data_IF_703757630060
#
_entry.id   IF_703757630060
#
_cell.length_a   1.000
_cell.length_b   1.000
_cell.length_c   1.000
_cell.angle_alpha   90.00
_cell.angle_beta   90.00
_cell.angle_gamma   90.00
#
_symmetry.space_group_name_H-M   'P 1'
#
loop_
_entity.id
_entity.type
_entity.pdbx_description
1 polymer ?
#
# COMPACT_ATOMS: atom_id res chain seq x y z
N UNK A 1 20.72 -19.44 -0.40
CA UNK A 1 20.74 -21.09 0.00
C UNK A 1 19.54 -21.64 0.82
N UNK A 2 18.29 -21.57 0.03
CA UNK A 2 17.34 -21.81 0.48
C UNK A 2 16.66 -23.15 -0.09
N UNK A 3 16.92 -23.93 -1.38
CA UNK A 3 16.26 -24.70 -2.23
C UNK A 3 16.27 -25.92 -2.12
N UNK A 4 17.11 -26.31 -0.70
CA UNK A 4 17.03 -27.50 -0.62
C UNK A 4 16.86 -28.38 0.30
N UNK A 5 15.78 -27.58 1.43
CA UNK A 5 14.95 -28.20 2.76
C UNK A 5 13.42 -28.12 2.48
N UNK A 6 13.06 -28.05 1.31
CA UNK A 6 11.46 -28.26 1.72
C UNK A 6 10.65 -29.46 1.12
N UNK A 7 11.70 -30.86 0.64
CA UNK A 7 11.43 -32.12 0.56
C UNK A 7 11.72 -32.80 1.82
N UNK A 8 12.06 -32.40 3.18
CA UNK A 8 11.65 -33.37 4.15
C UNK A 8 10.75 -33.01 5.19
N UNK A 9 9.71 -31.34 4.62
CA UNK A 9 8.71 -31.38 5.58
C UNK A 9 9.02 -30.93 6.80
N UNK A 10 10.54 -30.55 7.06
CA UNK A 10 10.78 -29.39 8.21
C UNK A 10 10.65 -28.12 7.69
N UNK A 11 9.89 -27.44 7.64
CA UNK A 11 9.25 -25.65 8.01
C UNK A 11 10.57 -25.43 8.20
N UNK A 12 11.90 -24.65 8.09
CA UNK A 12 12.56 -24.04 8.76
C UNK A 12 11.85 -23.05 9.66
N UNK A 13 12.01 -23.43 10.61
CA UNK A 13 11.28 -22.15 11.98
C UNK A 13 12.01 -20.84 11.81
N UNK A 14 11.60 -20.35 10.64
CA UNK A 14 11.90 -18.68 11.23
C UNK A 14 11.61 -18.01 12.36
N UNK A 15 11.98 -18.74 13.21
CA UNK A 15 11.84 -17.81 14.93
C UNK A 15 12.39 -16.77 14.86
N UNK A 16 13.37 -16.18 14.12
CA UNK A 16 13.95 -14.91 14.00
C UNK A 16 12.89 -13.74 13.95
N UNK A 17 11.65 -14.37 12.76
CA UNK A 17 10.71 -12.90 12.79
C UNK A 17 10.95 -12.51 11.41
N UNK A 18 10.49 -11.73 10.58
CA UNK A 18 10.50 -10.90 9.64
C UNK A 18 10.56 -9.44 9.78
N UNK A 19 11.56 -8.65 8.59
CA UNK A 19 11.33 -7.32 9.02
C UNK A 19 10.07 -6.80 8.47
N UNK A 20 9.40 -5.93 9.38
CA UNK A 20 8.03 -5.40 8.37
C UNK A 20 8.52 -4.73 7.17
N UNK A 21 9.71 -4.35 6.72
CA UNK A 21 9.36 -3.95 5.39
C UNK A 21 9.20 -5.09 4.14
N UNK A 22 9.61 -6.19 4.81
CA UNK A 22 9.22 -7.68 4.02
C UNK A 22 7.66 -7.97 4.36
N UNK A 23 7.21 -7.60 5.10
CA UNK A 23 5.27 -8.02 5.42
C UNK A 23 4.66 -7.22 4.69
N UNK A 24 3.73 -7.91 4.07
CA UNK A 24 2.68 -7.18 3.37
C UNK A 24 1.94 -5.92 3.77
N UNK A 25 2.16 -6.10 4.71
CA UNK A 25 1.80 -4.73 5.61
C UNK A 25 2.79 -3.26 5.42
N UNK A 26 4.19 -3.73 5.62
CA UNK A 26 5.27 -2.84 5.58
C UNK A 26 5.11 -2.59 4.05
N UNK A 27 5.03 -3.37 2.79
CA UNK A 27 4.71 -3.10 1.45
C UNK A 27 4.10 -2.32 1.29
N UNK A 28 2.96 -2.44 1.58
CA UNK A 28 1.97 -0.95 1.77
C UNK A 28 2.27 0.53 1.98
N UNK A 29 2.95 -0.01 2.83
CA UNK A 29 3.51 1.31 3.49
C UNK A 29 4.83 2.28 2.82
N UNK A 30 5.43 1.13 2.05
CA UNK A 30 6.71 1.14 1.53
C UNK A 30 6.34 2.15 0.24
N UNK A 31 5.14 1.45 -0.91
CA UNK A 31 4.94 1.39 -1.95
C UNK A 31 4.30 3.36 -2.15
N UNK A 32 3.38 3.57 -0.79
CA UNK A 32 2.83 4.74 -0.32
C UNK A 32 3.68 5.99 0.03
N UNK A 33 4.67 5.56 0.46
CA UNK A 33 5.53 6.46 1.15
C UNK A 33 6.51 6.74 -0.15
N UNK A 34 7.09 5.44 -1.17
CA UNK A 34 7.61 6.11 -2.49
C UNK A 34 6.86 7.39 -3.48
N UNK A 35 5.08 6.99 -3.28
CA UNK A 35 4.46 8.30 -3.87
C UNK A 35 4.17 9.59 -3.32
N UNK A 36 5.03 9.51 -1.74
CA UNK A 36 5.03 10.76 -1.07
C UNK A 36 6.26 11.56 -1.53
N UNK A 37 7.38 11.08 -1.65
CA UNK A 37 8.61 12.02 -2.56
C UNK A 37 8.61 11.53 -4.23
N UNK A 38 7.82 10.80 -4.71
CA UNK A 38 7.94 10.88 -6.70
C UNK A 38 7.04 11.91 -6.96
N UNK A 39 5.63 11.81 -6.30
CA UNK A 39 4.69 12.60 -6.39
C UNK A 39 3.61 11.80 -7.24
N UNK A 40 2.68 12.22 -8.23
CA UNK A 40 2.40 11.34 -9.12
C UNK A 40 3.05 10.53 -10.11
N UNK A 41 2.89 8.88 -10.09
CA UNK A 41 3.60 8.11 -11.07
C UNK A 41 2.30 6.75 -11.54
N UNK A 42 2.46 6.80 -12.80
CA UNK A 42 1.31 5.88 -13.08
C UNK A 42 1.71 4.05 -12.54
N UNK A 43 2.94 4.15 -12.36
CA UNK A 43 3.53 2.63 -12.23
C UNK A 43 3.30 2.38 -10.90
N UNK A 44 3.01 3.25 -9.59
CA UNK A 44 3.44 3.40 -8.02
C UNK A 44 1.55 3.31 -7.94
N UNK A 45 0.90 4.14 -9.07
CA UNK A 45 -1.03 3.64 -8.59
C UNK A 45 -0.81 2.59 -8.93
N UNK A 46 -0.90 1.94 -9.87
CA UNK A 46 -1.05 0.63 -10.35
C UNK A 46 -0.47 -0.08 -9.40
N UNK A 47 0.85 0.37 -8.77
CA UNK A 47 1.10 -1.11 -7.62
C UNK A 47 0.29 -1.37 -6.70
N UNK A 48 0.11 0.04 -6.05
CA UNK A 48 -0.72 0.54 -4.90
C UNK A 48 -2.09 -0.17 -5.69
N UNK A 49 -2.73 -0.39 -6.42
CA UNK A 49 -3.99 -1.06 -7.07
C UNK A 49 -4.19 -2.60 -6.53
N UNK A 50 -2.86 -2.67 -7.23
CA UNK A 50 -2.87 -4.31 -7.39
C UNK A 50 -2.21 -4.84 -6.01
N UNK A 51 -2.08 -4.37 -4.94
CA UNK A 51 -1.56 -4.79 -3.27
C UNK A 51 -3.39 -5.40 -3.00
N UNK A 52 -2.64 -6.49 -2.02
CA UNK A 52 -3.76 -7.66 -2.10
C UNK A 52 -4.63 -6.78 -0.58
N UNK A 53 -3.92 -5.50 0.45
CA UNK A 53 -4.57 -4.77 1.31
C UNK A 53 -5.07 -3.45 0.50
N UNK A 54 -5.25 -3.51 -0.24
CA UNK A 54 -5.65 -1.90 -0.90
C UNK A 54 -7.65 -2.21 -1.68
N UNK A 55 -8.13 -1.56 -0.52
CA UNK A 55 -9.56 -2.33 -0.46
C UNK A 55 -10.51 -0.94 -0.90
N UNK A 56 -9.79 0.07 -0.72
CA UNK A 56 -10.28 1.52 -0.59
C UNK A 56 -11.80 1.57 -0.23
N UNK A 57 -12.71 0.36 0.96
CA UNK A 57 -13.91 0.22 1.48
C UNK A 57 -14.88 0.03 0.10
N UNK A 58 -14.27 -0.42 -1.04
CA UNK A 58 -15.06 -1.09 -2.16
C UNK A 58 -15.82 -2.12 -2.13
N UNK A 59 -16.37 -2.80 -2.55
CA UNK A 59 -17.37 -3.91 -2.80
C UNK A 59 -16.30 -4.77 -4.11
N UNK A 60 -15.85 -6.03 -3.84
CA UNK A 60 -14.40 -6.58 -4.54
C UNK A 60 -14.44 -6.35 -5.90
N UNK A 61 -15.83 -6.74 -6.56
CA UNK A 61 -16.32 -6.72 -8.20
C UNK A 61 -15.97 -5.04 -8.58
N UNK A 62 -16.50 -4.08 -8.19
CA UNK A 62 -16.31 -2.84 -8.37
C UNK A 62 -14.82 -2.42 -8.75
N UNK A 63 -14.00 -2.65 -7.01
CA UNK A 63 -12.90 -2.35 -7.43
C UNK A 63 -11.96 -2.58 -8.53
N UNK A 64 -12.20 -4.28 -8.31
CA UNK A 64 -11.29 -5.13 -9.61
C UNK A 64 -12.12 -4.42 -10.91
N UNK A 65 -13.51 -4.31 -11.30
CA UNK A 65 -13.40 -3.61 -12.70
C UNK A 65 -13.20 -2.58 -12.91
N UNK A 66 -13.20 -1.42 -11.37
CA UNK A 66 -12.04 -0.25 -11.56
C UNK A 66 -11.14 0.07 -12.08
N UNK A 67 -10.66 -1.31 -11.31
CA UNK A 67 -9.05 -1.24 -11.56
C UNK A 67 -8.74 -1.67 -13.06
N UNK A 68 -9.44 -2.44 -13.30
CA UNK A 68 -9.13 -2.91 -14.95
C UNK A 68 -9.62 -1.92 -15.87
N UNK A 69 -10.65 -1.19 -15.63
CA UNK A 69 -10.17 0.03 -16.91
C UNK A 69 -9.35 0.97 -16.19
N UNK A 70 -8.99 1.57 -15.39
CA UNK A 70 -7.95 1.94 -15.10
C UNK A 70 -6.55 1.59 -15.26
N UNK A 71 -6.26 0.42 -15.57
CA UNK A 71 -5.20 0.05 -16.44
C UNK A 71 -5.55 -0.15 -17.37
N UNK A 72 -6.31 -0.50 -18.48
CA UNK A 72 -6.60 -0.20 -19.76
C UNK A 72 -6.51 0.91 -20.33
N UNK A 73 -7.29 1.76 -19.61
CA UNK A 73 -7.72 3.24 -20.72
C UNK A 73 -7.17 4.21 -19.83
N UNK A 74 -6.29 3.96 -18.61
CA UNK A 74 -6.07 5.31 -18.10
C UNK A 74 -4.24 5.18 -18.25
N UNK A 75 -3.80 4.54 -17.20
CA UNK A 75 -2.32 3.93 -17.00
C UNK A 75 -1.61 3.32 -18.00
N UNK A 76 -2.39 2.56 -19.20
CA UNK A 76 -1.40 2.12 -19.96
C UNK A 76 -0.87 2.80 -20.93
N UNK A 77 0.09 2.85 -21.95
CA UNK A 77 0.40 3.39 -23.04
C UNK A 77 1.41 4.51 -22.16
N UNK A 78 1.66 5.90 -23.41
CA UNK A 78 2.46 7.21 -22.89
C UNK A 78 2.11 7.11 -21.75
N UNK A 79 3.20 7.86 -20.97
CA UNK A 79 3.23 8.24 -19.74
C UNK A 79 1.99 8.80 -19.43
N UNK A 80 0.97 8.94 -18.69
CA UNK A 80 0.37 10.16 -18.32
C UNK A 80 1.06 10.85 -17.24
N UNK A 81 0.70 12.25 -16.68
CA UNK A 81 1.76 12.93 -16.32
C UNK A 81 0.99 13.39 -14.64
N UNK A 82 -0.58 13.39 -14.59
CA UNK A 82 -0.81 13.60 -13.92
C UNK A 82 -2.46 12.80 -13.84
N UNK A 83 -3.50 13.02 -12.44
CA UNK A 83 -4.76 12.75 -12.52
C UNK A 83 -5.60 13.23 -13.70
N UNK A 84 -5.32 14.15 -13.86
CA UNK A 84 -6.30 14.97 -15.13
C UNK A 84 -6.03 14.32 -16.72
N UNK A 85 -4.90 14.03 -16.61
CA UNK A 85 -4.27 13.33 -17.36
C UNK A 85 -4.95 11.92 -18.07
N UNK A 86 -4.89 11.02 -16.69
CA UNK A 86 -5.61 9.85 -16.74
C UNK A 86 -7.31 9.74 -16.93
N UNK A 87 -7.71 11.06 -16.24
CA UNK A 87 -9.49 11.05 -16.58
C UNK A 87 -9.52 12.05 -18.00
N UNK A 88 -8.52 12.48 -18.74
CA UNK A 88 -8.88 12.64 -19.59
C UNK A 88 -8.63 11.56 -20.77
N UNK A 89 -8.29 10.56 -20.52
CA UNK A 89 -7.72 9.37 -21.58
C UNK A 89 -9.03 8.23 -21.09
N UNK A 90 -9.68 8.34 -20.00
CA UNK A 90 -10.86 7.50 -19.45
C UNK A 90 -12.12 8.58 -20.70
N UNK A 91 -12.37 9.59 -20.01
CA UNK A 91 -13.32 10.21 -20.84
C UNK A 91 -13.35 10.38 -22.63
N UNK A 92 -12.11 9.93 -23.45
CA UNK A 92 -11.69 9.73 -25.08
C UNK A 92 -12.41 8.28 -25.25
N UNK A 93 -11.83 7.49 -24.04
CA UNK A 93 -12.08 5.59 -24.65
C UNK A 93 -13.59 5.69 -24.10
N UNK A 94 -14.03 6.11 -23.12
CA UNK A 94 -16.00 6.39 -23.40
C UNK A 94 -16.55 6.84 -24.04
N UNK A 95 -16.33 7.55 -24.80
CA UNK A 95 -17.09 8.45 -26.17
C UNK A 95 -16.30 7.37 -27.20
N UNK A 96 -15.20 7.13 -27.40
CA UNK A 96 -15.05 5.93 -28.05
C UNK A 96 -14.62 7.00 -29.85
N UNK A 97 -14.12 5.78 -30.66
CA UNK A 97 -14.00 6.05 -31.97
C UNK A 97 -15.04 5.59 -33.28
N UNK A 98 -15.59 6.91 -33.83
CA UNK A 98 -16.19 6.42 -34.90
C UNK A 98 -16.30 5.09 -35.49
N UNK A 99 -14.82 4.44 -35.66
CA UNK A 99 -14.55 3.40 -36.52
C UNK A 99 -14.72 2.08 -35.00
N UNK A 100 -14.21 2.64 -33.63
CA UNK A 100 -14.50 1.47 -32.95
C UNK A 100 -15.15 1.85 -31.49
N UNK A 101 -16.36 2.00 -31.70
CA UNK A 101 -17.49 2.23 -30.46
C UNK A 101 -17.08 1.65 -29.65
N UNK A 102 -17.12 2.04 -28.23
CA UNK A 102 -16.89 0.97 -26.94
C UNK A 102 -17.81 -0.05 -26.70
N UNK A 103 -17.26 -1.09 -26.56
CA UNK A 103 -17.99 -2.09 -25.73
C UNK A 103 -19.04 -2.06 -24.90
N UNK A 104 -19.90 -2.49 -24.92
CA UNK A 104 -21.24 -2.41 -23.09
C UNK A 104 -20.15 -2.83 -22.14
N UNK A 105 -19.21 -3.75 -22.31
CA UNK A 105 -18.73 -4.00 -21.00
C UNK A 105 -17.90 -2.57 -20.65
N UNK A 106 -16.91 -2.30 -21.88
CA UNK A 106 -16.65 -0.93 -21.03
C UNK A 106 -17.33 0.58 -21.15
N UNK A 107 -18.56 0.46 -21.20
CA UNK A 107 -19.15 1.77 -20.59
C UNK A 107 -19.85 1.53 -19.32
N UNK A 108 -19.79 0.39 -19.11
CA UNK A 108 -19.61 -0.36 -17.74
C UNK A 108 -19.11 0.01 -16.70
N UNK A 109 -17.75 -0.09 -16.96
CA UNK A 109 -16.89 -0.14 -16.42
C UNK A 109 -15.95 1.26 -16.17
N UNK A 110 -15.94 2.07 -17.37
CA UNK A 110 -14.74 3.21 -17.45
C UNK A 110 -15.90 4.29 -16.62
N UNK A 111 -16.78 4.32 -16.36
CA UNK A 111 -17.38 4.60 -14.75
C UNK A 111 -16.78 4.77 -13.73
N UNK A 112 -16.98 3.22 -13.29
CA UNK A 112 -15.94 2.55 -12.20
C UNK A 112 -14.50 2.99 -12.01
N UNK A 113 -13.68 3.26 -13.06
CA UNK A 113 -12.56 3.56 -13.15
C UNK A 113 -12.31 4.94 -12.79
N UNK A 114 -13.33 5.85 -13.37
CA UNK A 114 -13.37 7.40 -13.14
C UNK A 114 -13.40 7.67 -11.79
N UNK A 115 -14.50 7.15 -11.19
CA UNK A 115 -14.61 7.40 -9.76
C UNK A 115 -13.51 6.53 -8.74
N UNK A 116 -13.40 5.25 -9.21
CA UNK A 116 -11.83 4.88 -8.36
C UNK A 116 -10.54 6.16 -8.88
N UNK A 117 -10.56 6.37 -9.66
CA UNK A 117 -9.38 7.51 -9.91
C UNK A 117 -9.86 8.54 -9.11
N UNK A 118 -10.91 9.32 -9.04
CA UNK A 118 -11.21 10.61 -8.11
C UNK A 118 -10.96 10.08 -6.63
N UNK A 119 -11.37 8.75 -6.00
CA UNK A 119 -11.17 8.39 -4.72
C UNK A 119 -9.63 8.52 -4.72
N UNK A 120 -8.42 7.75 -5.40
CA UNK A 120 -7.25 8.02 -5.49
C UNK A 120 -6.68 9.09 -5.47
N UNK A 121 -7.24 9.99 -6.23
CA UNK A 121 -6.44 11.71 -6.47
C UNK A 121 -7.09 11.88 -4.99
N UNK A 122 -8.56 12.20 -4.16
CA UNK A 122 -8.78 12.24 -3.24
C UNK A 122 -7.77 12.57 -1.90
N UNK A 123 -7.83 10.80 -1.52
CA UNK A 123 -6.58 9.90 -0.56
C UNK A 123 -5.14 10.46 -1.32
N UNK A 124 -4.69 10.70 -2.15
CA UNK A 124 -2.94 10.95 -2.73
C UNK A 124 -2.65 12.61 -2.31
N UNK A 125 -3.51 12.99 -2.70
CA UNK A 125 -3.14 14.49 -2.95
C UNK A 125 -3.04 15.32 -1.99
N UNK A 126 -2.90 14.64 -0.49
CA UNK A 126 -2.35 15.42 0.69
C UNK A 126 -1.12 14.94 0.61
N UNK A 127 -0.79 13.69 0.64
CA UNK A 127 0.17 12.68 0.76
C UNK A 127 1.48 12.86 -0.40
N UNK A 128 1.49 13.46 -1.05
CA UNK A 128 2.11 13.41 -2.47
C UNK A 128 2.79 14.99 -2.46
N UNK A 129 1.65 16.19 -2.00
CA UNK A 129 2.19 17.13 -2.06
C UNK A 129 3.42 17.26 -1.07
N UNK A 130 4.09 16.79 -0.67
CA UNK A 130 5.21 16.59 0.17
C UNK A 130 6.15 16.31 -0.47
N UNK A 131 6.22 15.85 -1.56
CA UNK A 131 7.07 15.70 -2.96
C UNK A 131 7.77 17.09 -2.74
N UNK A 132 7.45 18.03 -3.32
CA UNK A 132 7.90 19.45 -3.06
C UNK A 132 7.78 20.36 -2.09
N UNK A 133 7.22 20.14 -1.06
CA UNK A 133 7.24 21.05 -0.16
C UNK A 133 7.63 20.12 1.08
N UNK A 134 9.09 20.29 2.10
CA UNK A 134 9.81 20.00 3.05
C UNK A 134 8.93 20.00 4.31
N UNK A 135 8.56 18.91 5.47
CA UNK A 135 7.44 18.98 6.20
C UNK A 135 7.96 18.28 7.36
N UNK A 136 7.40 18.58 8.45
CA UNK A 136 7.96 17.55 9.99
C UNK A 136 7.75 16.41 9.45
N UNK A 137 8.44 15.38 10.21
CA UNK A 137 7.94 13.88 10.35
C UNK A 137 6.50 13.87 10.97
N UNK A 138 6.46 14.08 11.85
CA UNK A 138 4.86 13.92 12.54
C UNK A 138 4.13 14.36 11.69
N UNK A 139 4.00 15.26 10.77
CA UNK A 139 3.45 15.68 9.66
C UNK A 139 3.19 14.30 8.98
N UNK A 140 4.36 13.83 8.00
CA UNK A 140 4.33 13.31 6.90
C UNK A 140 3.77 11.91 7.78
N UNK A 141 4.22 11.35 8.71
CA UNK A 141 3.73 10.31 9.14
C UNK A 141 2.23 10.09 9.58
N UNK A 142 1.64 11.07 10.10
CA UNK A 142 -0.08 11.52 10.35
C UNK A 142 -1.00 11.51 8.49
N UNK A 143 -0.05 11.88 7.91
CA UNK A 143 -0.81 11.71 6.64
C UNK A 143 -0.63 10.61 5.99
N UNK A 144 0.94 9.98 6.31
CA UNK A 144 0.48 8.27 5.64
C UNK A 144 -0.66 7.62 6.32
N UNK A 145 -0.03 7.67 7.43
CA UNK A 145 -1.54 7.02 8.34
C UNK A 145 -2.40 7.04 7.77
N UNK A 146 -3.57 8.34 7.75
CA UNK A 146 -4.93 8.32 6.95
C UNK A 146 -4.72 8.01 5.90
N UNK A 147 -3.69 8.26 5.11
CA UNK A 147 -3.88 7.82 3.47
C UNK A 147 -3.74 6.02 3.49
N UNK A 148 -3.06 5.36 4.35
CA UNK A 148 -3.22 3.96 4.30
C UNK A 148 -4.38 3.59 4.87
N UNK A 149 -4.91 3.95 5.78
CA UNK A 149 -6.02 3.97 6.30
C UNK A 149 -7.30 4.17 5.38
N UNK A 150 -7.51 4.90 4.59
CA UNK A 150 -8.18 5.35 3.37
C UNK A 150 -8.31 4.43 2.57
N UNK A 151 -7.10 3.49 2.00
CA UNK A 151 -6.66 2.56 1.02
C UNK A 151 -6.90 1.16 1.58
N UNK A 152 -6.63 0.95 2.62
CA UNK A 152 -6.99 -0.28 3.05
C UNK A 152 -8.88 -0.58 3.66
N UNK A 153 -9.36 0.53 3.39
CA UNK A 153 -10.38 0.37 3.77
C UNK A 153 -11.21 0.76 5.34
N UNK A 154 -10.45 1.24 5.97
CA UNK A 154 -10.49 2.05 7.35
C UNK A 154 -8.86 1.51 8.40
N UNK A 155 -9.04 1.67 9.40
CA UNK A 155 -8.28 1.73 10.32
C UNK A 155 -8.07 0.21 10.84
N UNK A 156 -9.44 -0.81 11.19
CA UNK A 156 -9.19 -1.90 11.13
C UNK A 156 -9.35 -2.75 10.43
N UNK A 157 -8.81 -2.25 9.30
CA UNK A 157 -8.12 -3.24 8.03
C UNK A 157 -6.69 -2.47 7.80
N UNK A 158 -6.45 -1.58 8.35
CA UNK A 158 -4.76 -1.08 7.57
C UNK A 158 -4.24 -2.13 9.24
N UNK A 159 -4.56 -1.83 10.13
CA UNK A 159 -3.76 -2.02 11.61
C UNK A 159 -4.20 -3.85 12.03
N UNK A 160 -4.51 -4.34 11.20
CA UNK A 160 -4.87 -5.87 11.56
C UNK A 160 -3.80 -6.50 12.13
N UNK A 161 -3.69 -7.34 13.04
CA UNK A 161 -2.59 -8.13 13.53
C UNK A 161 -0.89 -7.78 13.63
N UNK A 162 -0.34 -9.14 13.74
CA UNK A 162 0.89 -8.28 14.38
C UNK A 162 2.01 -7.63 13.68
N UNK A 163 1.75 -7.58 12.10
CA UNK A 163 2.11 -6.58 11.26
C UNK A 163 1.94 -4.97 11.61
N UNK A 164 0.24 -5.20 11.29
CA UNK A 164 -0.42 -4.16 11.62
C UNK A 164 -0.15 -3.09 12.75
N UNK A 165 -0.22 -3.73 13.84
CA UNK A 165 0.05 -3.46 15.37
C UNK A 165 1.85 -2.93 15.04
N UNK A 166 2.67 -4.03 14.41
CA UNK A 166 3.96 -2.94 14.63
C UNK A 166 3.97 -1.41 13.85
N UNK A 167 3.13 -1.64 12.39
CA UNK A 167 3.30 -0.51 11.38
C UNK A 167 2.84 0.30 12.09
N UNK A 168 1.29 0.16 13.31
CA UNK A 168 0.80 1.39 13.60
C UNK A 168 1.67 2.03 14.82
N UNK A 169 2.56 1.37 15.52
CA UNK A 169 3.49 1.57 16.81
C UNK A 169 4.78 2.48 16.31
N UNK A 170 4.95 2.15 14.97
CA UNK A 170 5.66 2.73 14.91
C UNK A 170 5.51 4.30 13.80
N UNK A 171 4.71 3.98 12.97
CA UNK A 171 3.97 5.49 12.89
C UNK A 171 3.41 6.11 14.05
N UNK A 172 2.87 5.71 15.03
CA UNK A 172 2.73 6.60 16.40
C UNK A 172 3.94 7.14 17.18
N UNK A 173 4.90 6.19 17.02
CA UNK A 173 6.34 6.97 17.95
C UNK A 173 6.39 8.16 16.66
N UNK A 174 6.73 7.66 15.21
CA UNK A 174 6.95 8.95 14.51
C UNK A 174 6.03 10.50 14.54
N UNK A 175 4.91 10.46 14.63
CA UNK A 175 3.81 10.94 15.50
C UNK A 175 4.21 11.93 16.81
N UNK A 176 4.63 10.81 17.33
CA UNK A 176 4.89 11.65 19.02
C UNK A 176 6.18 12.36 18.75
N UNK A 177 7.38 11.75 18.47
CA UNK A 177 8.83 12.45 18.53
C UNK A 177 9.02 12.75 17.89
N UNK A 178 8.28 12.43 16.10
CA UNK A 178 8.74 13.95 15.16
C UNK A 178 8.53 14.54 15.14
N UNK A 179 8.17 15.64 16.22
CA UNK A 179 8.05 17.11 16.00
C UNK A 179 9.09 18.00 15.95
N UNK A 180 9.73 17.38 16.89
CA UNK A 180 11.56 18.08 17.13
C UNK A 180 12.28 17.96 16.03
N UNK A 181 12.37 17.07 14.82
CA UNK A 181 12.84 17.01 13.66
C UNK A 181 12.88 17.48 12.97
N UNK A 182 13.84 18.14 12.25
CA UNK A 182 14.53 18.51 11.01
C UNK A 182 12.87 18.58 10.17
N UNK A 183 12.86 19.46 9.13
CA UNK A 183 11.87 19.27 7.74
C UNK A 183 12.22 18.27 6.27
N UNK A 184 11.68 17.50 6.31
CA UNK A 184 12.84 16.80 5.17
C UNK A 184 11.15 16.80 4.18
N UNK A 185 12.02 16.38 2.45
CA UNK A 185 11.22 16.01 1.97
C UNK A 185 10.32 14.69 1.64
N UNK A 186 9.43 14.38 1.03
CA UNK A 186 8.64 12.80 1.00
C UNK A 186 10.10 12.20 0.76
N UNK A 187 11.07 12.04 -0.16
CA UNK A 187 12.08 11.00 -0.51
C UNK A 187 12.94 10.73 0.42
N UNK A 188 13.70 12.27 1.44
CA UNK A 188 14.33 11.43 2.50
C UNK A 188 13.29 11.46 3.52
N UNK A 189 11.53 11.20 3.62
CA UNK A 189 10.94 10.74 4.69
C UNK A 189 10.70 9.35 4.17
N UNK A 190 10.59 8.76 2.88
CA UNK A 190 10.32 7.56 2.19
C UNK A 190 11.53 6.55 2.76
N UNK A 191 13.02 7.15 2.52
CA UNK A 191 13.87 6.64 2.95
C UNK A 191 14.35 6.64 4.57
N UNK A 192 14.20 7.27 5.59
CA UNK A 192 14.03 6.84 6.33
C UNK A 192 13.15 5.86 7.21
N UNK A 193 11.81 5.52 6.76
CA UNK A 193 10.70 5.19 6.87
C UNK A 193 11.18 3.62 6.53
N UNK A 194 11.56 3.65 5.59
CA UNK A 194 12.11 2.57 5.35
C UNK A 194 13.55 1.19 6.27
N UNK A 195 14.28 2.28 6.35
CA UNK A 195 15.15 1.81 7.49
C UNK A 195 14.72 1.38 8.37
N UNK A 196 13.61 2.19 9.46
CA UNK A 196 13.03 2.31 10.45
C UNK A 196 12.05 0.55 10.13
N UNK A 197 11.55 0.29 9.06
CA UNK A 197 10.30 -0.73 9.02
C UNK A 197 11.92 -1.85 8.67
N UNK A 198 12.71 -1.91 8.35
CA UNK A 198 14.01 -2.56 8.19
C UNK A 198 14.70 -3.24 10.00
N UNK A 199 14.92 -2.32 10.90
CA UNK A 199 14.78 -2.69 12.04
C UNK A 199 13.67 -2.83 13.00
N UNK A 200 12.18 -3.09 12.18
CA UNK A 200 11.22 -3.60 13.40
C UNK A 200 11.04 -5.02 13.10
N UNK A 201 11.00 -5.91 13.90
CA UNK A 201 10.90 -7.44 13.66
C UNK A 201 9.89 -7.59 13.83
N UNK A 202 8.99 -8.01 12.68
CA UNK A 202 7.36 -8.79 13.17
C UNK A 202 7.32 -10.10 13.69
N UNK A 203 6.88 -10.64 14.58
CA UNK A 203 7.38 -12.30 14.70
C UNK A 203 5.62 -12.38 14.42
N UNK A 204 5.36 -13.09 13.58
CA UNK A 204 3.91 -14.23 13.52
C UNK A 204 3.89 -15.28 13.99
N UNK A 205 3.33 -15.21 14.89
CA UNK A 205 3.05 -16.24 16.76
C UNK A 205 2.72 -17.36 15.39
N UNK A 206 3.75 -18.09 14.56
CA UNK A 206 3.54 -19.07 13.61
C UNK A 206 2.89 -20.43 14.28
N UNK A 207 2.00 -20.97 13.77
CA UNK A 207 1.12 -22.15 13.74
C UNK A 207 1.67 -22.49 15.10
N UNK A 208 0.88 -22.52 16.09
CA UNK A 208 1.44 -23.74 17.50
C UNK A 208 0.39 -24.56 17.05
N UNK A 209 1.05 -25.50 16.21
CA UNK A 209 0.00 -26.62 16.40
C UNK A 209 -0.57 -27.52 17.39
N UNK A 210 -1.92 -27.60 17.91
CA UNK A 210 -2.21 -27.37 19.35
C UNK A 210 -1.53 -28.53 20.53
N UNK A 211 -1.03 -28.99 19.75
CA UNK A 211 -0.13 -30.99 20.57
C UNK A 211 1.33 -30.26 21.19
N UNK A 212 1.91 -29.50 20.56
CA UNK A 212 3.35 -28.60 20.82
C UNK A 212 3.24 -27.51 22.20
N UNK A 213 2.15 -27.65 23.00
CA UNK A 213 2.70 -27.38 24.14
C UNK A 213 3.64 -27.86 24.92
N UNK A 214 5.45 -28.01 25.33
CA UNK A 214 6.13 -27.81 26.41
C UNK A 214 6.16 -27.59 27.76
N UNK A 215 4.88 -28.58 27.56
CA UNK A 215 4.91 -28.19 29.41
C UNK A 215 6.17 -28.56 30.15
N UNK A 216 6.47 -27.25 30.51
CA UNK A 216 7.98 -27.67 31.38
C UNK A 216 7.66 -29.17 32.29
N UNK A 217 9.23 -30.13 31.77
CA UNK A 217 9.39 -31.17 32.99
C UNK A 217 9.46 -30.50 33.96
N UNK A 218 8.15 -31.52 34.69
CA UNK A 218 8.33 -31.67 36.20
C UNK A 218 9.29 -31.95 36.87
N UNK A 219 10.15 -31.28 37.58
CA UNK A 219 11.71 -31.86 38.58
C UNK A 219 10.68 -32.67 39.45
N UNK A 220 11.64 -33.71 40.12
CA UNK A 220 11.72 -34.82 40.92
C UNK A 220 12.38 -34.06 41.85
#
# INVERSE_FOLDING_TARGET
MQARLTRWGLGADSSAGTPLSHTPTGVLIGLTAELAGEGFGAVGLLALLKHPLTTLGLEPDDLAAGREALELYGLRGPHPTDFAAVRRRLDVSEKGEPERPPSSRDLERIPLGRDLLARLEGILTPLIAGAETPRGVEVSARLLTVTLEALAGGPDQAWRGAEGEAAARLLAALIEDGAASARMDGKVFADLLSRLMDQEVVRTGGDVHPRLRILGAIEA
#
